data_IF_786400641248
#
_entry.id   IF_786400641248
#
_cell.length_a   1.000
_cell.length_b   1.000
_cell.length_c   1.000
_cell.angle_alpha   90.00
_cell.angle_beta   90.00
_cell.angle_gamma   90.00
#
_symmetry.space_group_name_H-M   'P 1'
#
loop_
_entity.id
_entity.type
_entity.pdbx_description
1 polymer ?
#
# COMPACT_ATOMS: atom_id res chain seq x y z
N UNK A 1 -17.46 -3.77 8.22
CA UNK A 1 -15.72 -3.36 8.42
C UNK A 1 -15.44 -2.85 6.70
N UNK A 2 -14.86 -1.75 6.92
CA UNK A 2 -14.26 -0.98 5.78
C UNK A 2 -13.53 -1.68 4.51
N UNK A 3 -14.04 -1.97 3.18
CA UNK A 3 -13.33 -1.90 2.44
C UNK A 3 -12.76 -1.24 1.72
N UNK A 4 -13.06 0.19 2.17
CA UNK A 4 -12.24 1.48 1.77
C UNK A 4 -12.13 2.05 2.98
N UNK A 5 -11.04 3.38 2.58
CA UNK A 5 -10.88 4.64 3.61
C UNK A 5 -11.85 5.23 3.65
N UNK A 6 -12.32 5.68 4.97
CA UNK A 6 -13.67 6.68 5.25
C UNK A 6 -13.32 8.39 4.39
N UNK A 7 -13.85 8.78 3.44
CA UNK A 7 -13.51 10.40 3.29
C UNK A 7 -14.75 10.78 3.57
N UNK A 8 -14.07 11.95 3.89
CA UNK A 8 -14.87 13.11 4.16
C UNK A 8 -16.02 13.57 5.71
N UNK A 9 -15.91 14.53 5.80
CA UNK A 9 -16.86 14.71 7.46
C UNK A 9 -18.46 14.57 7.20
N UNK A 10 -18.85 14.51 5.97
CA UNK A 10 -20.38 14.51 5.76
C UNK A 10 -20.97 12.67 5.70
N UNK A 11 -19.65 11.72 5.09
CA UNK A 11 -20.02 10.19 5.49
C UNK A 11 -19.46 9.84 6.83
N UNK A 12 -18.68 10.37 7.52
CA UNK A 12 -18.18 9.96 8.78
C UNK A 12 -18.92 10.48 9.99
N UNK A 13 -19.64 11.65 9.65
CA UNK A 13 -20.98 11.99 10.57
C UNK A 13 -22.32 11.23 10.53
N UNK A 14 -22.63 10.66 9.40
CA UNK A 14 -23.51 9.44 8.85
C UNK A 14 -23.09 8.40 9.52
N UNK A 15 -22.13 7.77 9.43
CA UNK A 15 -21.54 6.78 10.17
C UNK A 15 -21.55 6.64 11.76
N UNK A 16 -21.49 7.96 12.18
CA UNK A 16 -21.58 7.67 13.02
C UNK A 16 -20.01 7.94 14.02
N UNK A 17 -18.92 8.02 13.04
CA UNK A 17 -17.35 7.59 13.10
C UNK A 17 -16.76 9.06 13.67
N UNK A 18 -16.00 9.31 14.84
CA UNK A 18 -15.55 10.37 15.49
C UNK A 18 -13.77 10.21 15.45
N UNK A 19 -13.54 9.42 15.35
CA UNK A 19 -12.09 8.68 15.91
C UNK A 19 -11.97 7.60 15.30
N UNK A 20 -10.50 7.37 15.76
CA UNK A 20 -9.93 6.01 15.61
C UNK A 20 -11.17 4.66 16.11
N UNK A 21 -10.88 4.62 16.85
CA UNK A 21 -11.46 3.56 17.71
C UNK A 21 -13.41 3.40 17.56
N UNK A 22 -13.29 3.91 16.79
CA UNK A 22 -15.17 3.54 15.93
C UNK A 22 -14.75 3.21 14.36
N UNK A 23 -13.60 2.82 14.07
CA UNK A 23 -13.69 1.96 12.75
C UNK A 23 -12.14 1.06 12.83
N UNK A 24 -12.18 0.33 12.09
CA UNK A 24 -11.01 -0.69 11.79
C UNK A 24 -10.26 -0.21 10.35
N UNK A 25 -9.84 0.66 10.09
CA UNK A 25 -9.28 1.31 8.61
C UNK A 25 -9.14 3.03 9.49
N UNK A 26 -8.72 3.84 8.54
CA UNK A 26 -8.53 5.03 8.44
C UNK A 26 -9.56 6.24 7.68
N UNK A 27 -9.84 7.19 8.28
CA UNK A 27 -10.55 8.44 7.46
C UNK A 27 -9.44 9.63 7.32
N UNK A 28 -9.97 9.80 5.61
CA UNK A 28 -9.36 11.19 5.40
C UNK A 28 -10.76 12.26 5.06
N UNK A 29 -9.88 13.56 4.82
CA UNK A 29 -10.35 14.62 4.39
C UNK A 29 -11.10 14.92 2.70
N UNK A 30 -10.05 14.60 2.08
CA UNK A 30 -10.33 14.39 0.61
C UNK A 30 -9.76 13.02 0.38
N UNK A 31 -10.52 12.80 -0.99
CA UNK A 31 -10.58 11.43 -1.60
C UNK A 31 -9.01 11.11 -2.01
N UNK A 32 -8.08 12.02 -3.10
CA UNK A 32 -6.41 11.78 -3.19
C UNK A 32 -5.88 11.22 -2.27
N UNK A 33 -6.24 11.78 -0.59
CA UNK A 33 -5.66 11.19 0.17
C UNK A 33 -5.08 10.04 0.76
N UNK A 34 -6.39 9.12 0.33
CA UNK A 34 -6.15 7.91 0.63
C UNK A 34 -5.40 6.88 -0.62
N UNK A 35 -4.98 7.33 -2.30
CA UNK A 35 -4.45 6.76 -2.63
C UNK A 35 -2.87 7.18 -2.85
N UNK A 36 -1.91 6.37 -3.80
CA UNK A 36 -0.76 6.81 -4.06
C UNK A 36 -0.53 8.10 -4.26
N UNK A 37 -1.27 9.16 -4.73
CA UNK A 37 -0.62 10.03 -4.97
C UNK A 37 0.18 11.03 -4.26
N UNK A 38 -0.35 10.70 -3.16
CA UNK A 38 0.24 11.56 -2.02
C UNK A 38 2.03 11.70 -1.76
N UNK A 39 2.07 9.94 -2.30
CA UNK A 39 3.56 9.81 -2.16
C UNK A 39 4.23 10.67 -2.83
N UNK A 40 4.37 11.07 -4.02
CA UNK A 40 5.35 11.79 -4.24
C UNK A 40 4.80 14.04 -4.47
N UNK A 41 5.46 14.73 -5.21
CA UNK A 41 5.23 16.24 -5.32
C UNK A 41 4.67 16.69 -6.71
N UNK A 42 4.26 17.26 -7.04
CA UNK A 42 4.11 17.82 -8.56
C UNK A 42 4.64 18.56 -9.08
N UNK A 43 5.07 18.28 -10.56
CA UNK A 43 6.58 18.63 -11.12
C UNK A 43 6.50 20.59 -10.96
N UNK A 44 5.84 21.06 -10.52
CA UNK A 44 5.93 22.51 -10.48
C UNK A 44 5.10 22.84 -9.33
N UNK A 45 5.04 24.04 -8.16
CA UNK A 45 4.43 24.95 -7.66
C UNK A 45 3.06 25.26 -8.22
N UNK A 46 3.00 25.67 -9.65
CA UNK A 46 1.75 25.74 -10.48
C UNK A 46 1.03 24.83 -11.15
N UNK A 47 1.80 23.78 -10.96
CA UNK A 47 1.09 22.25 -11.57
C UNK A 47 -0.32 22.06 -10.84
N UNK A 48 -1.17 21.55 -11.37
CA UNK A 48 -2.78 21.22 -11.12
C UNK A 48 -2.92 20.44 -9.94
N UNK A 49 -3.38 20.61 -8.86
CA UNK A 49 -3.68 19.90 -7.93
C UNK A 49 -4.77 19.85 -7.79
N UNK A 50 -5.21 18.70 -6.80
CA UNK A 50 -6.83 18.67 -5.92
C UNK A 50 -6.62 19.62 -4.80
N UNK A 51 -7.74 19.95 -4.63
CA UNK A 51 -8.44 20.83 -3.16
C UNK A 51 -7.88 19.92 -2.22
N UNK A 52 -6.99 20.67 -1.11
CA UNK A 52 -6.44 20.29 -0.17
C UNK A 52 -4.90 19.26 -0.53
N UNK A 53 -4.96 19.87 -1.24
CA UNK A 53 -2.94 19.13 -1.64
C UNK A 53 -2.23 19.59 -0.70
N UNK A 54 -1.62 18.97 0.16
CA UNK A 54 0.04 19.30 0.99
C UNK A 54 1.12 19.20 0.25
N UNK A 55 2.20 20.00 -0.29
CA UNK A 55 3.31 19.79 -0.99
C UNK A 55 4.06 19.63 0.54
N UNK A 56 3.97 20.04 1.73
CA UNK A 56 4.13 19.56 3.04
C UNK A 56 4.96 17.99 2.92
N UNK A 57 3.64 16.89 2.90
CA UNK A 57 3.95 15.48 2.76
C UNK A 57 5.17 14.97 1.86
N UNK A 58 4.74 15.58 0.36
CA UNK A 58 5.53 15.21 -0.06
C UNK A 58 7.12 15.40 0.15
N UNK A 59 6.90 16.22 0.27
CA UNK A 59 8.88 17.00 1.17
C UNK A 59 9.18 15.91 2.18
N UNK A 60 8.34 15.49 3.24
CA UNK A 60 9.25 15.02 4.03
C UNK A 60 8.88 13.54 3.97
N UNK A 61 8.32 12.65 2.56
CA UNK A 61 8.68 11.61 2.45
C UNK A 61 9.71 11.57 1.12
N UNK A 62 9.97 12.21 0.70
CA UNK A 62 11.10 12.70 -0.64
C UNK A 62 12.19 11.43 0.02
N UNK A 63 12.17 11.32 1.32
CA UNK A 63 13.92 10.36 1.51
C UNK A 63 12.94 8.60 1.84
N UNK A 64 12.45 8.66 1.69
CA UNK A 64 11.68 7.24 1.93
C UNK A 64 10.77 6.74 0.70
N UNK A 65 10.24 7.69 -0.35
CA UNK A 65 9.91 6.91 -2.14
C UNK A 65 10.45 6.96 -3.08
N UNK A 66 9.86 6.54 -4.06
CA UNK A 66 11.02 6.13 -5.02
C UNK A 66 10.73 7.62 -5.60
N UNK A 67 11.64 7.91 -7.04
CA UNK A 67 11.97 9.05 -7.59
C UNK A 67 10.62 9.28 -8.25
N UNK A 68 9.39 10.24 -8.34
CA UNK A 68 8.50 10.12 -8.96
C UNK A 68 7.41 11.59 -9.18
N UNK A 69 6.52 12.03 -9.48
CA UNK A 69 5.62 12.75 -9.80
C UNK A 69 4.39 12.42 -9.22
N UNK A 70 3.34 13.26 -8.86
CA UNK A 70 1.85 12.84 -9.17
C UNK A 70 1.43 13.84 -10.27
N UNK A 71 0.68 13.84 -11.08
CA UNK A 71 -0.02 14.15 -12.04
C UNK A 71 -1.65 14.81 -12.15
N UNK A 72 -1.96 15.84 -12.42
CA UNK A 72 -3.76 15.93 -12.29
C UNK A 72 -3.99 16.55 -13.65
N UNK A 73 -3.30 16.69 -14.70
CA UNK A 73 -3.63 17.67 -15.53
C UNK A 73 -3.04 17.06 -16.94
N UNK A 74 -3.74 16.76 -17.90
CA UNK A 74 -3.05 16.12 -18.93
C UNK A 74 -2.00 17.16 -19.64
N UNK A 75 -2.16 18.05 -19.49
CA UNK A 75 -1.42 19.21 -19.96
C UNK A 75 -0.02 18.98 -19.19
N UNK A 76 -0.05 18.79 -17.84
CA UNK A 76 1.33 18.82 -17.14
C UNK A 76 1.77 17.71 -17.16
N UNK A 77 1.21 16.40 -18.06
CA UNK A 77 1.64 15.17 -18.23
C UNK A 77 2.90 14.58 -19.14
N UNK A 78 3.04 15.55 -19.53
CA UNK A 78 3.96 14.99 -21.07
C UNK A 78 5.48 15.55 -20.22
N UNK A 79 5.53 17.15 -19.57
CA UNK A 79 6.70 17.46 -19.30
C UNK A 79 7.02 17.01 -17.64
N UNK A 80 6.41 16.45 -17.13
CA UNK A 80 6.43 15.14 -16.17
C UNK A 80 7.52 13.95 -16.24
N UNK A 81 6.99 13.38 -17.54
CA UNK A 81 7.67 12.41 -17.84
C UNK A 81 9.22 12.22 -18.38
N UNK A 82 8.83 13.76 -19.25
CA UNK A 82 10.19 14.11 -20.00
C UNK A 82 11.13 14.14 -18.86
N UNK A 83 10.95 14.90 -17.83
CA UNK A 83 11.73 14.69 -16.82
C UNK A 83 12.22 13.55 -15.89
N UNK A 84 11.24 12.75 -15.81
CA UNK A 84 11.48 11.71 -15.06
C UNK A 84 12.22 10.40 -16.16
N UNK A 85 12.01 10.28 -16.88
CA UNK A 85 12.70 9.58 -18.30
C UNK A 85 14.02 9.78 -18.61
N UNK A 86 14.56 11.13 -18.35
CA UNK A 86 15.82 11.47 -18.28
C UNK A 86 17.04 10.88 -17.48
N UNK A 87 16.22 10.18 -16.26
CA UNK A 87 17.06 9.28 -15.43
C UNK A 87 17.02 7.49 -15.69
N UNK A 88 15.95 7.56 -16.43
CA UNK A 88 15.43 6.21 -16.76
C UNK A 88 13.69 5.54 -16.95
N UNK A 89 13.32 4.29 -17.28
CA UNK A 89 12.39 3.94 -17.35
C UNK A 89 11.20 4.18 -15.76
N UNK A 90 10.19 4.56 -16.51
CA UNK A 90 8.83 4.84 -15.45
C UNK A 90 8.07 4.47 -15.67
N UNK A 91 6.90 3.88 -14.49
CA UNK A 91 6.04 3.65 -14.07
C UNK A 91 4.41 4.38 -14.09
N UNK A 92 3.68 4.56 -14.87
CA UNK A 92 2.60 4.64 -14.95
C UNK A 92 1.65 4.39 -13.99
N UNK A 93 1.02 4.51 -12.82
CA UNK A 93 0.16 4.39 -11.94
C UNK A 93 -1.27 5.10 -11.68
N UNK A 94 -2.14 4.77 -12.58
CA UNK A 94 -3.33 5.52 -12.40
C UNK A 94 -3.78 5.47 -10.76
N UNK A 95 -4.06 6.49 -10.23
CA UNK A 95 -4.34 6.79 -8.79
C UNK A 95 -4.99 5.72 -7.60
N UNK A 96 -6.33 5.23 -8.23
CA UNK A 96 -7.12 4.47 -8.08
C UNK A 96 -7.18 3.07 -7.95
N UNK A 97 -6.14 2.59 -8.72
CA UNK A 97 -6.09 1.38 -9.06
C UNK A 97 -5.35 0.71 -8.18
N UNK A 98 -5.60 -0.71 -7.50
CA UNK A 98 -5.30 -1.60 -7.11
C UNK A 98 -4.91 -2.40 -7.26
N UNK A 99 -3.76 -3.60 -6.76
CA UNK A 99 -2.66 -5.07 -6.79
C UNK A 99 -2.47 -4.61 -8.35
N UNK A 100 -2.02 -3.37 -8.71
CA UNK A 100 -0.77 -3.60 -10.06
C UNK A 100 -1.64 -3.29 -11.09
N UNK A 101 -3.06 -3.00 -11.01
CA UNK A 101 -3.76 -2.96 -12.07
C UNK A 101 -3.52 -1.43 -12.92
N UNK A 102 -4.07 -2.31 -14.94
CA UNK A 102 -3.65 -0.68 -15.29
C UNK A 102 -2.08 0.17 -15.03
N UNK A 103 -0.93 -0.45 -14.52
CA UNK A 103 0.22 0.12 -14.72
C UNK A 103 0.79 -0.30 -16.15
N UNK A 104 1.85 0.84 -16.39
CA UNK A 104 2.30 0.32 -17.78
C UNK A 104 3.90 1.15 -17.40
N UNK A 105 4.58 0.05 -17.74
CA UNK A 105 6.19 0.42 -17.90
C UNK A 105 6.84 1.61 -19.28
N UNK A 106 6.64 2.80 -18.98
CA UNK A 106 7.28 3.05 -20.14
C UNK A 106 8.95 3.85 -20.01
N UNK A 107 9.20 3.76 -21.29
CA UNK A 107 10.86 3.71 -21.69
C UNK A 107 11.45 4.60 -22.89
N UNK A 108 10.95 5.86 -23.19
CA UNK A 108 10.62 7.01 -23.90
C UNK A 108 9.39 7.71 -24.40
N UNK A 109 9.95 8.89 -24.25
CA UNK A 109 8.85 9.90 -24.49
C UNK A 109 8.07 9.79 -25.84
N UNK A 110 8.41 8.60 -27.10
CA UNK A 110 7.80 8.19 -28.01
C UNK A 110 6.81 7.51 -27.14
N UNK A 111 6.98 6.87 -26.69
CA UNK A 111 5.63 5.10 -26.09
C UNK A 111 5.00 6.83 -24.89
N UNK A 112 5.31 7.14 -24.24
CA UNK A 112 4.26 8.16 -23.63
C UNK A 112 3.60 9.36 -24.35
N UNK A 113 3.94 9.71 -25.71
CA UNK A 113 3.14 10.45 -26.46
C UNK A 113 1.82 9.22 -27.16
N UNK A 114 2.47 8.27 -27.31
CA UNK A 114 1.74 7.06 -27.54
C UNK A 114 0.09 7.28 -26.58
N UNK A 115 0.28 7.05 -25.31
CA UNK A 115 -0.28 6.94 -24.10
C UNK A 115 -1.00 8.22 -24.13
N UNK A 116 -0.69 9.57 -24.34
CA UNK A 116 -1.21 10.49 -24.66
C UNK A 116 -2.60 10.63 -25.41
N UNK A 117 -1.95 9.77 -26.53
CA UNK A 117 -3.11 9.70 -27.82
C UNK A 117 -4.44 9.29 -28.20
N UNK A 118 -4.39 8.17 -26.66
CA UNK A 118 -5.40 7.34 -26.68
C UNK A 118 -6.81 8.28 -25.94
N UNK A 119 -7.97 7.51 -26.66
CA UNK A 119 -8.90 8.33 -26.52
C UNK A 119 -9.02 8.88 -24.71
N UNK A 120 -8.99 8.29 -23.99
CA UNK A 120 -8.86 7.96 -22.15
C UNK A 120 -7.86 8.47 -21.87
N UNK A 121 -7.03 8.72 -22.88
CA UNK A 121 -6.15 9.79 -21.78
C UNK A 121 -6.18 11.15 -20.74
N UNK A 122 -6.89 11.70 -21.42
CA UNK A 122 -7.41 13.10 -20.85
C UNK A 122 -8.40 12.87 -19.52
N UNK A 123 -9.05 12.00 -19.81
CA UNK A 123 -10.02 11.53 -18.16
C UNK A 123 -8.77 11.00 -17.34
N UNK A 124 -8.03 10.13 -17.55
CA UNK A 124 -6.52 9.54 -16.90
C UNK A 124 -5.88 10.46 -16.05
N UNK A 125 -5.55 11.14 -16.68
CA UNK A 125 -4.67 11.90 -16.06
C UNK A 125 -5.78 13.46 -15.70
N UNK A 126 -6.86 13.86 -15.30
CA UNK A 126 -7.35 14.69 -15.05
C UNK A 126 -8.15 13.98 -13.82
N UNK A 127 -8.11 12.71 -13.62
CA UNK A 127 -8.68 11.85 -12.28
C UNK A 127 -7.24 11.79 -11.44
N UNK A 128 -6.14 11.86 -12.47
CA UNK A 128 -5.11 11.35 -11.06
C UNK A 128 -4.26 10.58 -11.68
N UNK A 129 -2.77 10.66 -11.91
CA UNK A 129 -1.32 9.13 -12.35
C UNK A 129 -0.32 9.59 -11.48
N UNK A 130 0.35 8.57 -10.77
CA UNK A 130 1.70 8.80 -10.49
C UNK A 130 2.62 8.36 -11.18
N UNK A 131 3.79 9.11 -12.10
CA UNK A 131 4.83 8.66 -12.66
C UNK A 131 6.11 8.39 -11.84
N UNK A 132 6.28 7.15 -11.86
CA UNK A 132 7.74 6.83 -10.31
C UNK A 132 8.51 6.09 -11.30
N UNK A 133 9.71 5.96 -10.94
CA UNK A 133 10.85 5.25 -11.48
C UNK A 133 10.52 3.59 -11.65
N UNK A 134 10.78 3.18 -12.77
CA UNK A 134 10.68 1.82 -12.71
C UNK A 134 11.51 0.74 -12.01
N UNK A 135 11.78 -0.24 -11.73
CA UNK A 135 12.70 -0.83 -11.06
C UNK A 135 12.38 -2.51 -11.12
N UNK A 136 13.48 -3.63 -11.26
CA UNK A 136 13.62 -4.53 -11.99
C UNK A 136 14.08 -5.53 -10.68
N UNK A 137 13.58 -6.80 -10.80
CA UNK A 137 13.96 -7.31 -9.11
C UNK A 137 13.12 -7.29 -7.95
N UNK A 138 12.12 -6.48 -8.58
CA UNK A 138 11.55 -6.18 -7.06
C UNK A 138 11.41 -7.19 -5.71
N UNK A 139 11.19 -6.87 -4.82
CA UNK A 139 10.33 -7.66 -3.82
C UNK A 139 9.69 -6.39 -2.62
N UNK A 140 8.50 -6.52 -2.52
CA UNK A 140 7.53 -5.72 -1.63
C UNK A 140 7.42 -6.38 -0.78
N UNK A 141 7.87 -5.46 0.22
CA UNK A 141 7.58 -5.79 1.54
C UNK A 141 5.79 -4.89 1.97
N UNK A 142 5.27 -5.64 3.05
CA UNK A 142 3.95 -5.00 3.29
C UNK A 142 4.59 -4.61 5.02
N UNK A 143 4.26 -3.67 5.58
CA UNK A 143 4.67 -3.05 6.78
C UNK A 143 3.33 -2.38 7.27
N UNK A 144 3.04 -2.14 8.43
CA UNK A 144 1.60 -1.83 9.28
C UNK A 144 1.38 -1.80 10.83
N UNK A 145 0.62 -1.77 11.04
CA UNK A 145 0.48 -0.87 12.53
C UNK A 145 -1.13 -1.42 12.58
N UNK A 146 -1.86 -1.62 13.53
CA UNK A 146 -3.13 -2.14 13.88
C UNK A 146 -3.58 -1.80 15.54
N UNK A 147 -4.76 -0.79 15.75
CA UNK A 147 -4.93 -0.33 16.95
C UNK A 147 -6.18 -1.39 17.17
N UNK A 148 -6.32 -2.11 18.66
CA UNK A 148 -7.82 -2.90 18.58
C UNK A 148 -8.10 -2.48 20.61
N UNK A 149 -8.75 -1.68 20.72
CA UNK A 149 -8.60 -1.24 22.34
C UNK A 149 -7.49 -0.85 22.79
N UNK A 150 -7.39 -1.43 23.60
CA UNK A 150 -5.51 -1.42 24.18
C UNK A 150 -4.41 -2.55 23.55
N UNK A 151 -4.84 -3.23 22.78
CA UNK A 151 -3.76 -3.89 22.07
C UNK A 151 -3.26 -3.22 20.41
N UNK A 152 -2.22 -3.10 20.65
CA UNK A 152 -1.37 -2.48 18.98
C UNK A 152 -0.63 -3.47 18.45
N UNK A 153 -0.12 -3.77 17.49
CA UNK A 153 -0.04 -5.09 16.70
C UNK A 153 0.95 -4.42 15.44
N UNK A 154 2.37 -4.31 15.19
CA UNK A 154 3.00 -4.15 14.37
C UNK A 154 3.59 -5.28 13.51
N UNK A 155 3.91 -5.25 12.40
CA UNK A 155 4.08 -6.33 11.10
C UNK A 155 4.84 -5.76 10.27
N UNK A 156 5.91 -6.63 10.13
CA UNK A 156 6.31 -6.82 8.70
C UNK A 156 6.52 -8.01 7.98
N UNK A 157 6.92 -7.76 6.71
CA UNK A 157 6.72 -8.98 6.24
C UNK A 157 6.51 -9.20 4.29
N UNK A 158 7.17 -10.13 3.95
CA UNK A 158 6.79 -10.22 2.19
C UNK A 158 5.72 -10.36 1.78
N UNK A 159 5.14 -9.72 0.53
CA UNK A 159 3.68 -9.84 -0.57
C UNK A 159 4.27 -11.12 -1.13
N UNK A 160 3.47 -12.07 -1.92
CA UNK A 160 3.89 -12.83 -3.22
C UNK A 160 2.71 -12.75 -4.45
N UNK A 161 2.35 -13.10 -4.97
CA UNK A 161 1.40 -13.02 -6.58
C UNK A 161 1.11 -14.30 -6.79
N UNK A 162 0.27 -14.62 -7.09
CA UNK A 162 -0.59 -15.92 -7.51
C UNK A 162 -1.07 -15.27 -9.08
N UNK A 163 -1.52 -16.18 -9.86
CA UNK A 163 -2.06 -16.32 -10.89
C UNK A 163 -3.74 -16.43 -10.21
N UNK A 164 -4.61 -15.24 -11.04
CA UNK A 164 -6.03 -15.33 -11.25
C UNK A 164 -6.41 -16.37 -12.40
N UNK A 165 -7.86 -16.87 -12.95
CA UNK A 165 -8.01 -17.77 -13.46
C UNK A 165 -8.10 -17.20 -14.96
N UNK A 166 -7.66 -16.29 -15.21
CA UNK A 166 -7.15 -15.26 -16.57
C UNK A 166 -5.57 -15.75 -16.91
N UNK A 167 -5.14 -16.23 -15.89
CA UNK A 167 -3.65 -16.21 -15.88
C UNK A 167 -3.02 -14.92 -15.60
N UNK A 168 -3.41 -13.97 -15.05
CA UNK A 168 -2.70 -12.70 -14.66
C UNK A 168 -2.29 -12.96 -13.23
N UNK A 169 -1.26 -11.90 -12.72
CA UNK A 169 -0.34 -11.83 -11.91
C UNK A 169 -0.99 -10.97 -11.10
N UNK A 170 -1.76 -11.03 -9.90
CA UNK A 170 -2.68 -10.90 -9.44
C UNK A 170 -2.13 -11.27 -7.74
N UNK A 171 -2.47 -10.28 -6.70
CA UNK A 171 -2.11 -10.74 -5.33
C UNK A 171 -2.51 -11.86 -4.68
N UNK A 172 -1.44 -12.88 -4.16
CA UNK A 172 -1.35 -14.10 -3.57
C UNK A 172 -1.56 -14.25 -2.33
N UNK A 173 -0.91 -13.14 -1.69
CA UNK A 173 -0.76 -13.25 0.05
C UNK A 173 0.41 -12.57 0.60
N UNK A 174 0.80 -12.65 1.88
CA UNK A 174 1.66 -12.05 2.47
C UNK A 174 2.43 -12.86 3.38
N UNK A 175 3.21 -13.37 3.81
CA UNK A 175 3.95 -13.50 4.95
C UNK A 175 4.48 -12.71 6.13
N UNK A 176 3.89 -12.71 7.54
CA UNK A 176 3.98 -11.20 8.20
C UNK A 176 4.61 -12.53 9.43
N UNK A 177 5.53 -11.29 9.87
CA UNK A 177 6.07 -11.48 11.65
C UNK A 177 5.27 -10.42 12.17
N UNK A 178 4.12 -10.95 13.04
CA UNK A 178 3.40 -9.76 14.23
C UNK A 178 4.23 -10.13 15.22
N UNK A 179 4.39 -8.40 16.00
CA UNK A 179 4.42 -8.48 17.39
C UNK A 179 3.24 -7.81 18.27
N UNK A 180 2.76 -8.01 19.36
CA UNK A 180 2.59 -7.45 20.25
C UNK A 180 2.78 -6.00 20.73
N UNK A 181 2.69 -4.84 20.07
CA UNK A 181 3.45 -3.24 20.18
C UNK A 181 3.53 -2.80 19.02
N UNK A 182 4.02 -1.39 19.38
CA UNK A 182 4.38 -0.51 18.05
C UNK A 182 5.78 -1.09 17.34
N UNK A 183 6.04 0.06 16.34
CA UNK A 183 7.14 -0.19 15.53
C UNK A 183 8.81 -0.44 16.58
N UNK A 184 8.46 0.04 17.31
CA UNK A 184 9.74 -0.17 18.05
C UNK A 184 10.05 -1.84 18.48
N UNK A 185 9.17 -2.16 19.29
CA UNK A 185 9.00 -3.95 19.32
C UNK A 185 9.31 -4.62 17.86
N UNK A 186 8.84 -4.15 17.26
CA UNK A 186 9.08 -4.85 15.83
C UNK A 186 10.72 -4.71 15.17
N UNK A 187 11.45 -3.77 15.46
CA UNK A 187 12.69 -3.56 15.45
C UNK A 187 13.53 -3.87 16.65
N UNK A 188 12.96 -4.68 17.99
CA UNK A 188 13.62 -5.44 18.66
C UNK A 188 14.44 -7.25 18.39
N UNK A 189 13.10 -7.33 17.43
CA UNK A 189 13.71 -8.78 16.60
C UNK A 189 15.32 -8.59 16.04
N UNK A 190 15.75 -9.65 15.52
CA UNK A 190 16.44 -9.65 14.62
C UNK A 190 16.01 -10.21 12.86
N UNK A 191 16.22 -8.73 12.40
CA UNK A 191 15.88 -8.75 11.41
C UNK A 191 16.50 -8.57 10.38
N UNK A 192 16.42 -8.61 8.94
CA UNK A 192 17.26 -8.44 7.85
C UNK A 192 17.32 -6.85 7.59
N UNK A 193 18.14 -6.06 6.99
CA UNK A 193 18.64 -5.20 7.41
C UNK A 193 17.93 -4.25 6.03
N UNK A 194 17.32 -4.99 5.09
CA UNK A 194 16.47 -4.49 4.26
C UNK A 194 15.02 -4.58 5.12
N UNK A 195 14.58 -5.62 5.68
CA UNK A 195 13.49 -5.39 6.47
C UNK A 195 13.34 -4.11 7.31
N UNK A 196 14.41 -3.98 7.62
CA UNK A 196 14.47 -2.88 8.79
C UNK A 196 14.48 -1.45 8.46
N UNK A 197 14.94 -0.91 7.00
CA UNK A 197 14.67 -0.31 5.89
C UNK A 197 13.41 0.03 5.62
N UNK A 198 12.72 -1.23 5.25
CA UNK A 198 11.41 -0.90 4.89
C UNK A 198 10.75 -0.74 6.45
N UNK A 199 10.83 -0.64 7.29
CA UNK A 199 9.94 -0.70 8.30
C UNK A 199 10.18 1.01 9.03
N UNK A 200 11.55 1.39 8.81
CA UNK A 200 11.67 2.99 8.97
C UNK A 200 11.36 3.61 7.80
N UNK A 201 11.04 3.25 6.61
CA UNK A 201 10.50 3.88 5.51
C UNK A 201 9.09 4.08 5.96
N UNK A 202 8.45 2.94 6.11
CA UNK A 202 6.93 3.08 6.76
C UNK A 202 6.71 4.37 7.86
N UNK A 203 7.60 4.42 8.76
CA UNK A 203 7.60 5.07 10.16
C UNK A 203 7.47 6.30 9.53
N UNK A 204 8.56 6.52 8.57
CA UNK A 204 8.43 8.32 8.40
C UNK A 204 7.56 8.56 7.57
N UNK A 205 6.61 7.96 6.61
CA UNK A 205 5.63 8.02 6.20
C UNK A 205 4.46 8.14 6.90
N UNK A 206 4.20 7.60 7.45
CA UNK A 206 3.11 7.37 8.93
C UNK A 206 2.82 8.43 9.62
N UNK A 207 4.12 9.00 10.08
CA UNK A 207 4.68 10.62 10.75
C UNK A 207 4.27 11.90 9.71
N UNK A 208 4.74 11.34 8.70
CA UNK A 208 4.51 12.45 7.93
C UNK A 208 2.91 12.67 7.40
N UNK A 209 2.02 11.51 7.51
CA UNK A 209 0.73 11.54 7.12
C UNK A 209 -0.04 12.30 8.17
N UNK A 210 0.49 11.94 9.33
CA UNK A 210 -0.21 12.68 11.04
C UNK A 210 0.08 14.02 10.67
N UNK A 211 1.28 14.65 10.30
CA UNK A 211 1.82 16.16 10.22
C UNK A 211 1.40 16.79 9.28
N UNK A 212 1.21 16.23 8.47
CA UNK A 212 0.52 16.87 7.09
C UNK A 212 -1.10 17.23 6.30
N UNK A 213 -2.01 15.87 7.34
CA UNK A 213 -3.16 16.02 7.16
C UNK A 213 -3.80 15.93 8.36
N UNK A 214 -4.24 16.91 9.25
CA UNK A 214 -4.42 17.24 10.22
C UNK A 214 -6.10 16.61 10.79
N UNK A 215 -6.78 16.74 9.91
CA UNK A 215 -8.25 15.41 10.29
C UNK A 215 -7.54 14.24 9.99
N UNK A 216 -6.92 13.48 9.51
CA UNK A 216 -6.26 11.92 9.18
C UNK A 216 -6.61 11.35 10.37
N UNK A 217 -6.75 10.49 10.66
CA UNK A 217 -6.56 9.23 11.60
C UNK A 217 -6.98 7.69 11.20
N UNK A 218 -6.25 7.08 12.04
CA UNK A 218 -6.69 5.65 11.56
C UNK A 218 -6.01 4.43 12.86
N UNK A 219 -7.08 3.81 12.53
CA UNK A 219 -6.95 2.31 13.56
C UNK A 219 -5.67 1.02 13.10
N UNK A 220 -5.83 1.29 11.63
CA UNK A 220 -5.27 0.20 10.67
C UNK A 220 -4.46 1.07 9.51
N UNK A 221 -3.24 0.68 9.66
CA UNK A 221 -2.16 1.81 9.28
C UNK A 221 -1.14 0.69 7.93
N UNK A 222 -1.21 0.48 6.80
CA UNK A 222 -0.30 -0.85 6.31
C UNK A 222 0.03 0.19 4.82
N UNK A 223 1.31 -0.25 4.71
CA UNK A 223 2.31 0.72 3.55
C UNK A 223 3.28 -0.71 3.06
N UNK A 224 2.88 -0.49 1.12
CA UNK A 224 4.06 -1.26 0.57
C UNK A 224 4.93 -0.60 0.18
N UNK A 225 5.92 -1.42 0.90
CA UNK A 225 7.49 -1.10 0.10
C UNK A 225 8.01 -1.48 -0.68
N UNK A 226 8.76 -1.23 -2.23
CA UNK A 226 9.50 -1.91 -3.12
C UNK A 226 10.52 -1.82 -2.32
N UNK A 227 11.95 -2.77 -2.91
CA UNK A 227 12.99 -2.78 -2.67
C UNK A 227 13.42 -3.63 -4.30
N UNK A 228 14.14 -2.78 -4.76
CA UNK A 228 14.71 -3.33 -6.75
C UNK A 228 15.70 -2.96 -7.08
N UNK A 229 16.05 -2.83 -8.47
CA UNK A 229 17.58 -2.38 -9.02
C UNK A 229 16.63 -1.14 -10.18
N UNK A 230 17.68 -0.31 -9.98
CA UNK A 230 16.68 0.64 -11.09
C UNK A 230 18.01 0.61 -12.77
N UNK A 231 17.99 0.66 -13.60
CA UNK A 231 18.58 0.78 -14.80
C UNK A 231 20.10 0.92 -14.96
N UNK A 232 20.73 1.59 -13.36
CA UNK A 232 22.06 1.85 -13.21
C UNK A 232 22.89 0.94 -12.45
N UNK A 233 21.71 -0.49 -11.86
CA UNK A 233 22.76 -1.62 -11.27
C UNK A 233 22.39 -1.06 -9.69
N UNK A 234 21.80 0.24 -9.49
CA UNK A 234 21.11 1.06 -8.01
C UNK A 234 20.59 0.28 -7.16
N UNK A 235 20.81 -0.17 -6.02
CA UNK A 235 19.08 -0.93 -5.56
C UNK A 235 19.04 0.66 -4.77
N UNK A 236 17.33 0.63 -5.07
CA UNK A 236 16.58 1.61 -4.71
C UNK A 236 15.69 0.56 -3.73
N UNK A 237 15.05 1.03 -2.26
CA UNK A 237 13.87 1.07 -1.93
C UNK A 237 12.71 2.06 -1.34
N UNK A 238 11.53 2.20 -1.39
CA UNK A 238 10.88 3.20 -1.08
C UNK A 238 9.50 3.05 -0.65
N UNK A 239 8.34 3.92 -0.15
CA UNK A 239 6.96 3.15 -0.14
C UNK A 239 6.48 3.71 -1.32
N UNK A 240 5.81 2.67 -1.84
CA UNK A 240 4.93 2.61 -3.29
C UNK A 240 3.23 3.27 -2.66
N UNK A 241 3.00 2.80 -1.80
CA UNK A 241 1.57 3.68 -1.64
C UNK A 241 0.92 3.16 0.28
N UNK A 242 0.38 3.82 1.04
CA UNK A 242 -0.41 3.23 2.07
C UNK A 242 -1.49 2.55 1.47
N UNK A 243 -2.22 2.50 2.42
CA UNK A 243 -3.58 1.42 2.38
C UNK A 243 -4.44 1.72 3.96
N UNK A 244 -5.03 2.42 4.07
CA UNK A 244 -5.64 2.81 5.76
C UNK A 244 -7.03 2.26 5.46
N UNK A 245 -7.22 0.94 5.19
CA UNK A 245 -8.49 0.05 4.59
C UNK A 245 -8.53 -1.21 4.79
N UNK A 246 -9.28 -2.54 5.32
CA UNK A 246 -8.81 -3.84 5.03
C UNK A 246 -8.43 -4.03 3.15
N UNK A 247 -7.51 -4.76 3.56
CA UNK A 247 -6.30 -5.33 2.20
C UNK A 247 -5.97 -6.65 2.68
N UNK A 248 -5.13 -7.68 1.76
CA UNK A 248 -4.83 -8.53 1.91
C UNK A 248 -4.46 -9.34 3.25
N UNK A 249 -3.22 -8.06 4.20
CA UNK A 249 -2.30 -8.61 5.44
C UNK A 249 -3.81 -8.80 6.43
N UNK A 250 -5.28 -8.48 6.41
CA UNK A 250 -6.13 -7.99 7.12
C UNK A 250 -6.36 -9.30 7.41
N UNK A 251 -7.07 -10.38 6.94
CA UNK A 251 -6.73 -11.96 7.57
C UNK A 251 -5.85 -12.05 8.94
N UNK A 252 -4.36 -11.79 8.34
CA UNK A 252 -3.18 -12.29 9.27
C UNK A 252 -3.54 -11.28 10.03
N UNK A 253 -3.75 -10.14 10.35
CA UNK A 253 -3.46 -9.33 11.44
C UNK A 253 -4.57 -9.74 12.23
N UNK A 254 -6.03 -9.66 11.98
CA UNK A 254 -6.88 -10.49 12.75
C UNK A 254 -6.59 -11.54 13.54
N UNK A 255 -6.15 -12.79 12.72
CA UNK A 255 -5.38 -13.77 13.47
C UNK A 255 -4.57 -13.90 14.10
N UNK A 256 -3.50 -12.63 14.31
CA UNK A 256 -2.59 -11.90 15.01
C UNK A 256 -3.15 -11.52 16.06
N UNK A 257 -4.25 -10.94 15.61
CA UNK A 257 -4.67 -10.40 16.93
C UNK A 257 -5.35 -11.28 18.09
N UNK A 258 -6.43 -12.46 17.84
CA UNK A 258 -7.04 -13.47 18.13
C UNK A 258 -5.82 -14.06 18.98
N UNK A 259 -4.61 -14.62 18.38
CA UNK A 259 -3.79 -15.65 18.94
C UNK A 259 -3.01 -14.60 20.26
N UNK A 260 -2.90 -13.14 20.14
CA UNK A 260 -2.82 -12.16 21.46
C UNK A 260 -3.58 -12.17 22.78
N UNK A 261 -5.03 -12.28 22.16
CA UNK A 261 -6.40 -12.34 23.11
C UNK A 261 -6.32 -13.51 23.63
N UNK A 262 -5.81 -14.55 22.60
CA UNK A 262 -5.79 -15.65 23.66
C UNK A 262 -4.85 -16.27 24.76
N UNK A 263 -3.65 -15.72 24.20
CA UNK A 263 -2.45 -15.86 25.20
C UNK A 263 -1.58 -14.16 25.04
N UNK A 264 -2.35 -14.07 25.98
CA UNK A 264 -1.50 -12.55 26.80
C UNK A 264 0.23 -12.51 26.67
N UNK A 265 0.68 -13.67 27.17
CA UNK A 265 2.52 -13.44 27.03
C UNK A 265 2.97 -13.73 25.46
N UNK A 266 2.29 -13.60 24.61
CA UNK A 266 3.02 -14.03 23.36
C UNK A 266 2.85 -12.92 23.13
N UNK A 267 4.08 -12.55 22.33
CA UNK A 267 4.73 -11.58 22.30
C UNK A 267 5.14 -11.21 20.82
N UNK A 268 5.53 -12.26 19.58
CA UNK A 268 5.91 -12.60 18.11
C UNK A 268 4.93 -13.45 17.80
N UNK A 269 4.31 -13.87 16.45
CA UNK A 269 4.24 -14.71 15.82
C UNK A 269 4.20 -14.69 14.61
N UNK A 270 4.28 -15.50 13.48
CA UNK A 270 4.13 -15.55 12.65
C UNK A 270 2.97 -15.51 11.58
N UNK A 271 2.41 -15.07 10.79
CA UNK A 271 1.23 -15.56 9.96
C UNK A 271 1.21 -15.15 8.74
N UNK A 272 1.01 -16.13 7.85
CA UNK A 272 0.29 -16.36 6.55
C UNK A 272 -0.89 -16.22 6.25
N UNK A 273 -0.95 -15.06 5.27
CA UNK A 273 -2.21 -14.72 4.68
C UNK A 273 -2.13 -15.39 3.49
N UNK A 274 -3.19 -16.49 3.19
CA UNK A 274 -2.91 -16.79 1.70
C UNK A 274 -4.34 -16.62 0.53
N UNK A 275 -4.03 -16.38 -0.38
CA UNK A 275 -5.53 -15.76 -1.64
C UNK A 275 -5.03 -17.03 -3.31
N UNK A 276 -5.65 -17.54 -3.23
CA UNK A 276 -5.91 -18.55 -4.28
C UNK A 276 -7.01 -18.76 -5.53
N UNK A 277 -7.01 -18.86 -6.64
CA UNK A 277 -8.18 -18.62 -7.64
C UNK A 277 -8.19 -20.13 -7.62
N UNK A 278 -8.18 -21.53 -7.46
CA UNK A 278 -8.01 -22.85 -7.45
C UNK A 278 -8.44 -23.24 -6.03
N UNK A 279 -10.15 -24.12 -6.32
CA UNK A 279 -10.45 -25.00 -5.25
C UNK A 279 -9.03 -26.20 -4.71
N UNK A 280 -8.90 -26.03 -3.66
CA UNK A 280 -7.52 -26.99 -3.32
C UNK A 280 -8.14 -27.30 -1.71
N UNK A 281 -7.02 -28.53 -1.48
CA UNK A 281 -7.75 -28.91 -0.06
C UNK A 281 -6.84 -27.93 0.97
N UNK A 282 -7.20 -27.20 2.00
CA UNK A 282 -6.31 -26.25 2.95
C UNK A 282 -5.17 -27.32 3.60
N UNK A 283 -4.34 -26.59 4.14
CA UNK A 283 -3.07 -27.30 5.21
C UNK A 283 -4.43 -27.70 6.55
N UNK A 284 -3.99 -28.43 7.22
CA UNK A 284 -4.69 -29.12 8.25
C UNK A 284 -4.50 -27.72 9.60
N UNK A 285 -3.64 -26.82 9.82
CA UNK A 285 -3.76 -26.12 10.38
C UNK A 285 -3.83 -24.78 10.15
N UNK A 286 -4.61 -24.48 9.05
CA UNK A 286 -5.43 -23.13 7.99
C UNK A 286 -6.41 -23.23 8.48
N UNK A 287 -6.87 -21.77 8.84
CA UNK A 287 -7.99 -21.15 9.46
C UNK A 287 -8.93 -20.73 7.88
N UNK A 288 -10.01 -21.19 6.88
CA UNK A 288 -10.97 -20.55 6.09
C UNK A 288 -10.77 -19.50 7.15
N UNK A 289 -10.41 -18.10 5.50
CA UNK A 289 -11.25 -17.03 6.04
C UNK A 289 -12.33 -16.56 4.45
N UNK A 290 -12.37 -17.03 3.45
CA UNK A 290 -12.94 -17.00 2.60
C UNK A 290 -12.95 -18.45 1.25
N UNK A 291 -14.57 -18.98 0.82
CA UNK A 291 -14.24 -20.15 0.17
C UNK A 291 -15.66 -19.44 -0.87
N UNK A 292 -15.81 -19.19 -1.95
CA UNK A 292 -16.56 -18.89 -3.47
C UNK A 292 -16.27 -17.87 -4.16
N UNK A 293 -17.15 -17.19 -4.85
CA UNK A 293 -17.43 -16.59 -6.09
C UNK A 293 -16.65 -15.13 -5.65
N UNK A 294 -15.27 -14.65 -6.42
CA UNK A 294 -14.72 -13.03 -6.12
C UNK A 294 -15.85 -12.10 -6.88
N UNK A 295 -15.56 -11.42 -6.97
CA UNK A 295 -16.51 -10.14 -8.00
C UNK A 295 -16.43 -9.96 -9.11
N UNK A 296 -15.62 -10.80 -10.10
CA UNK A 296 -15.43 -11.01 -11.13
C UNK A 296 -16.31 -12.50 -11.22
N UNK A 297 -17.00 -12.78 -10.07
CA UNK A 297 -17.53 -14.30 -10.87
C UNK A 297 -16.55 -15.81 -10.70
N UNK A 298 -15.06 -15.29 -10.51
CA UNK A 298 -14.21 -15.96 -10.48
C UNK A 298 -13.85 -17.06 -9.17
N UNK A 299 -13.70 -18.20 -8.85
CA UNK A 299 -13.38 -18.69 -7.83
C UNK A 299 -12.16 -18.05 -6.96
N UNK A 300 -12.28 -18.08 -5.53
CA UNK A 300 -11.79 -17.41 -4.63
C UNK A 300 -11.64 -18.11 -3.13
N UNK A 301 -10.33 -18.67 -3.11
CA UNK A 301 -10.50 -19.14 -1.41
C UNK A 301 -9.20 -18.30 -1.08
N UNK A 302 -9.31 -17.65 -0.08
CA UNK A 302 -8.64 -17.07 1.25
C UNK A 302 -8.52 -18.01 2.46
N UNK A 303 -7.20 -18.23 3.04
CA UNK A 303 -6.93 -18.61 4.42
C UNK A 303 -6.00 -17.97 5.54
N UNK A 304 -5.59 -18.06 6.66
CA UNK A 304 -4.69 -17.80 7.00
C UNK A 304 -3.78 -19.18 7.90
N UNK A 305 -2.57 -19.41 8.09
CA UNK A 305 -1.92 -20.48 8.84
C UNK A 305 -1.27 -19.04 10.24
N UNK A 306 -1.34 -19.71 10.92
CA UNK A 306 -0.64 -18.95 12.17
C UNK A 306 0.53 -19.90 12.89
N UNK A 307 1.99 -19.76 12.97
CA UNK A 307 3.24 -20.67 13.86
C UNK A 307 3.78 -19.74 15.15
N UNK A 308 4.15 -20.33 15.82
CA UNK A 308 4.80 -19.41 16.88
C UNK A 308 6.52 -18.72 15.83
N UNK A 309 6.81 -17.67 16.73
CA UNK A 309 7.86 -16.91 15.96
C UNK A 309 8.83 -17.28 17.14
N UNK A 310 10.28 -18.14 16.73
CA UNK A 310 11.21 -18.25 17.53
C UNK A 310 12.28 -18.03 17.24
N UNK A 311 12.22 -16.66 17.07
CA UNK A 311 13.70 -15.74 16.59
C UNK A 311 14.31 -16.03 15.54
#
# INVERSE_FOLDING_TARGET
MPTQTLVGAAAARQLGVTGPQDLWGGYVEHDFICTKAISHGLRDKNALAPAGWSPLFSERVRGVVLDGLSVFSFDDARSAAEHLLYAGPIRLKPIHACAGRGQEVIKSLDEFDAILARPEARALFTEGVVLEQDLSDVTTHSVGQSFFGDIVLSYCGDQYLTRDAQGEEVYGGSNLIVVRGDYDHLLELELPDDVRLAIHQAQVFDCAADQAYPAFYASRRNYDIAQGVDTNGKRRSGVLEQSWRMGGASSAEVAALQSFINDPQMRAIRVSSVETYTDTVLPADAIEVYRGPAQNSEFLLKYVTVQSYDG
#
